data_IF_112118494504
#
_entry.id   IF_112118494504
#
_cell.length_a   1.000
_cell.length_b   1.000
_cell.length_c   1.000
_cell.angle_alpha   90.00
_cell.angle_beta   90.00
_cell.angle_gamma   90.00
#
_symmetry.space_group_name_H-M   'P 1'
#
loop_
_entity.id
_entity.type
_entity.pdbx_description
1 polymer ?
#
# COMPACT_ATOMS: atom_id res chain seq x y z
N UNK A 1 13.45 -51.24 23.34
CA UNK A 1 14.37 -51.37 21.39
C UNK A 1 12.84 -52.56 21.29
N UNK A 2 12.28 -53.47 21.29
CA UNK A 2 11.33 -54.16 20.79
C UNK A 2 10.24 -53.49 20.87
N UNK A 3 9.71 -52.75 21.50
CA UNK A 3 9.04 -52.16 21.47
C UNK A 3 8.46 -51.02 20.47
N UNK A 4 9.64 -49.82 20.04
CA UNK A 4 9.70 -49.06 19.13
C UNK A 4 9.99 -49.90 17.52
N UNK A 5 10.46 -51.03 17.52
CA UNK A 5 10.33 -52.17 16.40
C UNK A 5 9.04 -52.20 16.05
N UNK A 6 8.78 -52.91 17.15
CA UNK A 6 6.63 -53.24 16.47
C UNK A 6 6.10 -52.14 16.65
N UNK A 7 5.92 -51.05 17.06
CA UNK A 7 5.19 -49.90 16.15
C UNK A 7 5.75 -49.34 14.77
N UNK A 8 6.79 -49.40 14.79
CA UNK A 8 7.78 -49.14 13.49
C UNK A 8 7.13 -50.10 12.12
N UNK A 9 6.92 -50.91 12.30
CA UNK A 9 6.23 -51.87 11.53
C UNK A 9 5.08 -51.06 10.47
N UNK A 10 4.44 -50.47 11.48
CA UNK A 10 3.15 -49.52 11.10
C UNK A 10 3.04 -48.06 10.36
N UNK A 11 4.51 -48.00 10.94
CA UNK A 11 4.56 -46.42 10.54
C UNK A 11 4.95 -46.41 8.85
N UNK A 12 4.78 -44.82 8.40
CA UNK A 12 5.26 -44.63 7.21
C UNK A 12 6.06 -43.11 7.23
N UNK A 13 7.12 -43.00 6.51
CA UNK A 13 7.70 -41.64 6.35
C UNK A 13 6.87 -40.91 5.17
N UNK A 14 6.25 -40.36 6.54
CA UNK A 14 5.73 -38.53 5.96
C UNK A 14 6.95 -37.54 6.26
N UNK A 15 6.46 -37.16 4.65
CA UNK A 15 7.24 -35.38 4.23
C UNK A 15 6.00 -34.70 4.56
N UNK A 16 6.95 -33.56 5.74
CA UNK A 16 6.47 -32.48 5.53
C UNK A 16 7.29 -31.37 5.62
N UNK A 17 6.78 -30.54 4.19
CA UNK A 17 7.35 -29.42 3.14
C UNK A 17 7.33 -28.51 4.67
N UNK A 18 8.70 -28.08 4.55
CA UNK A 18 8.85 -26.79 5.29
C UNK A 18 8.62 -25.86 4.33
N UNK A 19 7.96 -24.62 5.07
CA UNK A 19 7.55 -23.24 4.36
C UNK A 19 7.88 -22.19 5.10
N UNK A 20 7.97 -20.99 4.42
CA UNK A 20 7.78 -20.04 4.67
C UNK A 20 6.46 -18.75 5.42
N UNK A 21 6.29 -18.76 6.44
CA UNK A 21 5.21 -18.07 6.67
C UNK A 21 4.34 -17.29 5.81
N UNK A 22 5.10 -16.05 4.79
CA UNK A 22 4.99 -15.32 4.30
C UNK A 22 5.46 -15.87 3.10
N UNK A 23 4.86 -15.93 1.90
CA UNK A 23 5.68 -15.82 0.44
C UNK A 23 4.83 -15.07 -0.19
N UNK A 24 5.74 -13.52 -1.17
CA UNK A 24 5.35 -12.73 -1.46
C UNK A 24 5.16 -13.08 -3.08
N UNK A 25 3.88 -12.51 -3.89
CA UNK A 25 3.74 -12.92 -5.18
C UNK A 25 5.16 -12.94 -5.72
N UNK A 26 5.32 -13.53 -7.30
CA UNK A 26 6.20 -13.61 -8.05
C UNK A 26 7.20 -12.51 -8.64
N UNK A 27 5.52 -11.56 -8.86
CA UNK A 27 5.52 -10.33 -9.68
C UNK A 27 5.30 -9.21 -8.95
N UNK A 28 5.98 -7.94 -8.57
CA UNK A 28 5.13 -6.82 -8.33
C UNK A 28 4.57 -5.80 -9.19
N UNK A 29 3.44 -5.73 -9.06
CA UNK A 29 2.68 -4.46 -9.71
C UNK A 29 2.91 -3.70 -10.14
N UNK A 30 3.18 -2.72 -11.24
CA UNK A 30 4.12 -1.32 -11.12
C UNK A 30 2.56 -0.89 -10.26
N UNK A 31 3.08 0.32 -9.40
CA UNK A 31 2.08 1.44 -8.81
C UNK A 31 1.83 2.36 -10.45
N UNK A 32 0.62 2.90 -10.58
CA UNK A 32 0.44 3.30 -11.46
C UNK A 32 0.34 5.38 -10.89
N UNK A 33 0.30 6.26 -11.19
CA UNK A 33 0.74 7.08 -10.96
C UNK A 33 -0.82 7.93 -10.70
N UNK A 34 -1.32 8.87 -9.89
CA UNK A 34 -2.16 9.26 -10.27
C UNK A 34 -2.51 10.80 -11.49
N UNK A 35 -3.04 10.27 -12.47
CA UNK A 35 -3.83 11.36 -12.94
C UNK A 35 -5.22 11.80 -12.85
N UNK A 36 -5.36 13.27 -13.28
CA UNK A 36 -6.54 13.82 -13.28
C UNK A 36 -7.06 13.53 -15.29
N UNK A 37 -8.46 13.18 -15.16
CA UNK A 37 -8.75 13.40 -16.23
C UNK A 37 -10.39 13.21 -16.36
N UNK A 38 -10.89 14.13 -17.49
CA UNK A 38 -12.36 14.75 -17.02
C UNK A 38 -13.14 13.54 -17.53
N UNK A 39 -14.52 13.89 -17.09
CA UNK A 39 -15.55 12.60 -17.08
C UNK A 39 -15.78 12.66 -18.30
N UNK A 40 -15.80 11.12 -19.07
CA UNK A 40 -15.91 10.63 -20.22
C UNK A 40 -17.38 10.17 -20.33
N UNK A 41 -18.58 11.04 -20.61
CA UNK A 41 -19.53 10.47 -20.51
C UNK A 41 -20.08 9.53 -21.64
N UNK A 42 -18.85 9.13 -23.04
CA UNK A 42 -18.89 8.11 -23.94
C UNK A 42 -18.78 6.66 -23.86
N UNK A 43 -17.95 6.57 -22.85
CA UNK A 43 -17.00 5.23 -22.43
C UNK A 43 -17.84 3.84 -22.61
N UNK A 44 -19.15 3.90 -21.92
CA UNK A 44 -19.94 2.42 -22.24
C UNK A 44 -21.29 3.07 -23.43
N UNK A 45 -21.06 3.98 -24.65
CA UNK A 45 -22.08 3.92 -25.45
C UNK A 45 -21.90 2.41 -26.47
N UNK A 46 -20.84 2.18 -26.29
CA UNK A 46 -20.57 0.37 -27.27
C UNK A 46 -20.98 -0.22 -26.91
N UNK A 47 -21.69 -0.35 -25.11
CA UNK A 47 -22.11 -1.41 -24.55
C UNK A 47 -22.71 -1.53 -24.76
N UNK A 48 -24.07 -2.50 -25.14
CA UNK A 48 -25.36 -2.59 -24.94
C UNK A 48 -26.48 -1.88 -26.59
N UNK A 49 -27.17 -0.61 -26.17
CA UNK A 49 -27.91 -0.11 -26.98
C UNK A 49 -27.74 1.68 -26.83
N UNK A 50 -26.11 1.68 -26.87
CA UNK A 50 -25.29 3.13 -26.49
C UNK A 50 -26.51 4.02 -27.67
N UNK A 51 -26.41 5.03 -27.10
CA UNK A 51 -26.93 6.65 -28.20
C UNK A 51 -25.71 7.79 -28.00
N UNK A 52 -25.03 7.30 -29.23
CA UNK A 52 -24.15 8.80 -29.47
C UNK A 52 -24.60 10.34 -30.14
N UNK A 53 -24.72 10.88 -29.24
CA UNK A 53 -24.74 12.22 -29.18
C UNK A 53 -24.29 13.11 -30.03
N UNK A 54 -24.56 12.87 -31.54
CA UNK A 54 -24.40 13.76 -32.95
C UNK A 54 -24.36 15.81 -32.72
N UNK A 55 -23.99 16.01 -31.78
CA UNK A 55 -24.09 17.16 -31.21
C UNK A 55 -22.78 17.53 -31.16
N UNK A 56 -22.99 18.88 -31.76
CA UNK A 56 -21.23 19.73 -31.32
C UNK A 56 -21.53 20.22 -30.04
N UNK A 57 -20.88 20.04 -29.23
CA UNK A 57 -20.76 20.02 -27.83
C UNK A 57 -20.63 21.58 -27.64
N UNK A 58 -21.76 22.06 -26.95
CA UNK A 58 -21.75 23.23 -26.53
C UNK A 58 -20.67 23.43 -25.84
N UNK A 59 -19.34 24.20 -26.22
CA UNK A 59 -18.30 24.98 -25.38
C UNK A 59 -18.84 26.13 -24.52
N UNK A 60 -19.99 25.54 -23.58
CA UNK A 60 -20.42 26.45 -22.55
C UNK A 60 -21.10 25.08 -21.40
N UNK A 61 -19.81 24.84 -20.97
CA UNK A 61 -19.82 24.01 -19.64
C UNK A 61 -18.79 24.52 -18.92
N UNK A 62 -18.98 25.19 -18.24
CA UNK A 62 -18.23 25.64 -16.98
C UNK A 62 -16.58 26.88 -17.36
N UNK A 63 -16.66 28.15 -18.05
CA UNK A 63 -15.64 29.17 -18.39
C UNK A 63 -15.66 29.43 -16.58
N UNK A 64 -15.26 28.86 -15.60
CA UNK A 64 -14.58 29.64 -14.67
C UNK A 64 -12.73 28.99 -14.73
N UNK A 65 -13.01 30.09 -16.02
CA UNK A 65 -10.90 30.40 -16.46
C UNK A 65 -10.40 31.38 -16.28
N UNK A 66 -10.35 31.20 -14.76
CA UNK A 66 -9.54 31.86 -13.96
C UNK A 66 -7.90 31.27 -14.34
N UNK A 67 -7.02 31.82 -14.94
CA UNK A 67 -6.28 32.17 -16.08
C UNK A 67 -5.10 32.68 -13.87
N UNK A 68 -4.78 31.27 -13.91
CA UNK A 68 -3.83 31.50 -12.60
C UNK A 68 -3.51 30.46 -12.98
N UNK A 69 -1.71 30.70 -13.85
CA UNK A 69 -0.99 29.33 -13.82
C UNK A 69 -0.52 28.99 -12.46
N UNK A 70 -0.89 28.04 -11.48
CA UNK A 70 -0.03 27.98 -10.18
C UNK A 70 0.84 26.71 -11.02
N UNK A 71 1.98 27.11 -10.87
CA UNK A 71 3.34 26.11 -11.54
C UNK A 71 3.02 25.74 -10.02
N UNK A 72 2.57 24.88 -9.66
CA UNK A 72 3.05 24.20 -8.67
C UNK A 72 4.16 23.18 -9.52
N UNK A 73 5.12 23.17 -9.03
CA UNK A 73 6.97 22.58 -9.40
C UNK A 73 6.29 21.33 -9.25
N UNK A 74 7.04 20.76 -10.24
CA UNK A 74 6.80 18.89 -10.16
C UNK A 74 8.09 18.74 -9.53
N UNK A 75 8.22 18.90 -8.12
CA UNK A 75 9.15 18.55 -7.16
C UNK A 75 8.33 17.19 -6.74
N UNK A 76 9.25 15.96 -6.70
CA UNK A 76 8.78 14.44 -6.43
C UNK A 76 8.53 14.65 -4.87
N UNK A 77 7.30 13.94 -4.13
CA UNK A 77 6.92 13.92 -2.34
C UNK A 77 8.03 13.88 -2.37
N UNK A 78 8.43 14.57 -1.41
CA UNK A 78 9.69 14.40 -0.28
C UNK A 78 9.34 12.99 0.12
N UNK A 79 10.43 12.20 0.31
CA UNK A 79 9.97 11.15 1.42
C UNK A 79 9.43 11.56 2.57
N UNK A 80 8.47 11.12 2.78
CA UNK A 80 7.14 11.66 4.51
C UNK A 80 8.30 10.57 5.46
N UNK A 81 9.28 11.45 6.34
CA UNK A 81 9.93 10.82 7.26
C UNK A 81 9.08 10.54 8.53
N UNK A 82 8.69 9.44 8.67
CA UNK A 82 8.25 8.77 10.05
C UNK A 82 8.90 9.73 10.90
N UNK A 83 7.98 9.71 11.86
CA UNK A 83 8.59 10.58 13.34
C UNK A 83 9.29 9.03 14.21
N UNK A 84 10.42 10.34 13.70
CA UNK A 84 11.09 9.18 14.61
C UNK A 84 11.24 9.71 15.88
N UNK A 85 11.21 8.04 16.77
CA UNK A 85 10.63 8.31 18.46
C UNK A 85 11.70 8.88 19.26
N UNK A 86 11.93 10.01 19.86
CA UNK A 86 13.04 10.76 20.52
C UNK A 86 13.62 10.01 21.17
N UNK A 87 15.26 9.88 21.48
CA UNK A 87 15.77 8.90 22.07
C UNK A 87 15.04 8.90 23.06
N UNK A 88 15.31 7.82 23.76
CA UNK A 88 15.49 7.42 25.33
C UNK A 88 16.24 7.95 26.28
N UNK A 89 16.28 9.32 26.17
CA UNK A 89 17.59 10.12 27.28
C UNK A 89 16.84 10.53 28.57
N UNK A 90 17.16 9.68 29.69
CA UNK A 90 17.25 10.42 30.83
C UNK A 90 15.96 9.61 31.24
N UNK A 91 15.73 8.54 32.33
CA UNK A 91 14.75 8.31 33.41
C UNK A 91 14.85 9.15 34.45
N UNK A 92 14.02 9.96 34.08
CA UNK A 92 13.91 11.08 35.93
C UNK A 92 13.79 10.52 36.85
N UNK A 93 13.20 9.30 37.04
CA UNK A 93 12.68 8.07 38.25
C UNK A 93 14.26 8.13 39.17
N UNK A 94 14.32 8.94 40.03
CA UNK A 94 15.17 8.49 41.29
C UNK A 94 16.39 9.42 40.90
N UNK A 95 16.61 10.67 41.09
CA UNK A 95 18.37 11.28 41.98
C UNK A 95 18.62 9.60 42.87
N UNK A 96 20.13 9.25 43.03
CA UNK A 96 19.85 8.40 44.20
C UNK A 96 20.16 9.52 45.51
N UNK A 97 19.41 9.01 46.76
CA UNK A 97 19.32 10.11 47.76
C UNK A 97 21.02 9.06 48.43
N UNK A 98 21.95 10.21 49.20
CA UNK A 98 22.94 9.19 49.75
C UNK A 98 22.54 8.56 51.35
N UNK A 99 23.12 7.72 51.32
CA UNK A 99 22.66 6.78 53.11
C UNK A 99 23.05 7.83 54.10
N UNK A 100 22.19 7.80 54.67
CA UNK A 100 23.16 8.48 56.39
C UNK A 100 23.69 7.39 57.21
N UNK A 101 24.50 8.60 57.55
CA UNK A 101 25.98 7.71 58.52
C UNK A 101 25.20 7.38 59.90
#
# INVERSE_FOLDING_TARGET
KVARREIGAFTAVRRVPRNHKIIPPTGTQPRLSYSRRPINYQQLDDIGHGIKVSGKQPEKTGTIRKHGASIRSNKAPEPVQCPVAPPAGGSSFGKPVAPPT
#
